data_IF_463118494859
#
_entry.id   IF_463118494859
#
_cell.length_a   1.000
_cell.length_b   1.000
_cell.length_c   1.000
_cell.angle_alpha   90.00
_cell.angle_beta   90.00
_cell.angle_gamma   90.00
#
_symmetry.space_group_name_H-M   'P 1'
#
loop_
_entity.id
_entity.type
_entity.pdbx_description
1 polymer ?
#
# COMPACT_ATOMS: atom_id res chain seq x y z
N UNK A 1 -10.48 -3.90 -33.64
CA UNK A 1 -9.04 -4.14 -33.57
C UNK A 1 -8.31 -4.77 -32.76
N UNK A 2 -7.60 -5.46 -32.65
CA UNK A 2 -6.87 -6.50 -31.57
C UNK A 2 -5.75 -5.84 -30.93
N UNK A 3 -5.27 -4.44 -31.00
CA UNK A 3 -4.25 -3.98 -30.51
C UNK A 3 -4.85 -2.73 -29.58
N UNK A 4 -4.61 -2.10 -28.58
CA UNK A 4 -4.86 -0.54 -27.59
C UNK A 4 -4.21 -0.58 -27.15
N UNK A 5 -3.04 0.32 -27.01
CA UNK A 5 -2.06 1.40 -26.22
C UNK A 5 -2.56 1.34 -24.97
N UNK A 6 -3.97 2.17 -25.41
CA UNK A 6 -4.61 2.92 -24.03
C UNK A 6 -5.00 1.32 -23.04
N UNK A 7 -5.19 0.57 -23.62
CA UNK A 7 -5.93 -1.09 -22.86
C UNK A 7 -4.38 -1.30 -22.47
N UNK A 8 -3.08 -1.99 -23.01
CA UNK A 8 -2.34 -2.33 -22.38
C UNK A 8 -1.59 -1.05 -21.08
N UNK A 9 -1.81 -0.17 -21.25
CA UNK A 9 -1.10 0.95 -20.29
C UNK A 9 -2.06 0.59 -18.72
N UNK A 10 -3.31 0.70 -19.38
CA UNK A 10 -4.46 0.61 -18.16
C UNK A 10 -4.39 -0.98 -17.30
N UNK A 11 -3.60 -1.53 -18.18
CA UNK A 11 -3.31 -3.06 -17.42
C UNK A 11 -2.14 -2.94 -16.33
N UNK A 12 -1.01 -2.33 -17.19
CA UNK A 12 0.07 -1.95 -16.41
C UNK A 12 -0.10 -1.38 -15.46
N UNK A 13 -1.00 -0.34 -15.37
CA UNK A 13 -1.30 0.13 -14.10
C UNK A 13 -1.88 -0.03 -12.68
N UNK A 14 -3.08 -0.86 -13.50
CA UNK A 14 -3.64 -2.02 -12.61
C UNK A 14 -2.61 -2.85 -11.67
N UNK A 15 -1.66 -2.99 -12.59
CA UNK A 15 -0.70 -3.90 -11.79
C UNK A 15 0.44 -3.46 -10.56
N UNK A 16 0.60 -1.94 -10.62
CA UNK A 16 1.38 -0.84 -10.14
C UNK A 16 0.23 -0.62 -8.97
N UNK A 17 -0.96 0.03 -9.48
CA UNK A 17 -2.37 -0.58 -8.35
C UNK A 17 -1.94 -1.51 -6.94
N UNK A 18 -2.34 -2.74 -7.77
CA UNK A 18 -2.20 -3.96 -7.04
C UNK A 18 -0.69 -4.00 -5.86
N UNK A 19 0.10 -3.34 -6.27
CA UNK A 19 1.88 -3.30 -5.83
C UNK A 19 1.50 -2.25 -4.64
N UNK A 20 0.68 -1.37 -5.10
CA UNK A 20 0.94 -0.08 -4.55
C UNK A 20 -0.52 -0.52 -2.94
N UNK A 21 -1.38 -1.74 -2.88
CA UNK A 21 -1.76 -1.81 -2.16
C UNK A 21 -1.40 -2.98 -1.37
N UNK A 22 -0.72 -3.93 -2.00
CA UNK A 22 0.20 -5.25 -1.16
C UNK A 22 0.64 -4.17 -0.55
N UNK A 23 1.90 -3.08 -0.97
CA UNK A 23 3.16 -2.13 0.13
C UNK A 23 2.38 -1.37 1.07
N UNK A 24 0.69 -1.13 0.79
CA UNK A 24 -0.11 -0.68 2.08
C UNK A 24 0.13 -1.42 3.23
N UNK A 25 -0.44 -2.91 2.64
CA UNK A 25 -0.57 -4.31 3.77
C UNK A 25 0.58 -4.35 4.11
N UNK A 26 1.67 -3.84 3.93
CA UNK A 26 2.57 -4.46 4.66
C UNK A 26 3.04 -3.05 5.81
N UNK A 27 2.91 -3.42 7.06
CA UNK A 27 3.25 -2.62 7.45
C UNK A 27 4.21 -2.62 7.80
N UNK A 28 5.43 -1.16 8.29
CA UNK A 28 6.54 -0.62 7.93
C UNK A 28 6.75 -0.38 9.77
N UNK A 29 5.99 -0.57 10.43
CA UNK A 29 5.77 0.08 12.21
C UNK A 29 5.53 1.75 11.85
N UNK A 30 5.22 2.22 10.85
CA UNK A 30 4.57 3.40 11.09
C UNK A 30 3.34 3.26 11.66
N UNK A 31 2.60 4.57 12.74
CA UNK A 31 1.60 4.53 12.71
C UNK A 31 0.69 4.89 11.63
N UNK A 32 -0.40 4.49 12.47
CA UNK A 32 -1.10 4.19 11.13
C UNK A 32 -2.57 3.90 11.92
N UNK A 33 -3.70 4.54 11.76
CA UNK A 33 -4.72 4.84 11.88
C UNK A 33 -5.69 3.30 12.08
N UNK A 34 -5.38 2.86 11.01
CA UNK A 34 -5.69 1.64 10.44
C UNK A 34 -5.49 0.57 11.44
N UNK A 35 -4.17 1.16 12.58
CA UNK A 35 -4.12 -0.33 13.37
C UNK A 35 -5.08 -0.04 14.91
N UNK A 36 -6.03 0.62 14.76
CA UNK A 36 -6.69 0.67 15.61
C UNK A 36 -8.22 0.66 15.87
N UNK A 37 -8.83 0.43 13.92
CA UNK A 37 -9.81 -0.35 13.34
C UNK A 37 -10.35 -1.28 14.00
N UNK A 38 -9.27 -2.61 14.64
CA UNK A 38 -10.31 -3.75 15.24
C UNK A 38 -10.56 -3.80 16.88
N UNK A 39 -10.19 -2.47 17.04
CA UNK A 39 -9.92 -2.17 18.46
C UNK A 39 -11.59 -1.51 18.86
N UNK A 40 -12.34 -2.34 19.72
CA UNK A 40 -13.77 -2.43 20.50
C UNK A 40 -13.54 -1.47 21.66
N UNK A 41 -14.45 -0.41 22.24
CA UNK A 41 -14.23 -0.07 23.12
C UNK A 41 -15.80 -0.19 23.87
N UNK A 42 -16.07 -0.73 25.24
CA UNK A 42 -17.08 -1.06 25.58
C UNK A 42 -17.76 0.56 26.21
N UNK A 43 -19.05 1.11 25.39
CA UNK A 43 -19.19 2.48 25.71
C UNK A 43 -20.65 2.42 25.98
N UNK A 44 -21.50 2.53 27.00
CA UNK A 44 -22.70 2.90 27.39
C UNK A 44 -23.71 1.54 27.55
N UNK A 45 -22.71 0.61 28.21
CA UNK A 45 -23.22 -0.79 28.34
C UNK A 45 -23.16 -1.42 26.97
N UNK A 46 -22.57 -1.55 25.75
CA UNK A 46 -22.68 -1.49 24.22
C UNK A 46 -20.89 -1.87 23.86
N UNK A 47 -20.68 -2.98 23.40
CA UNK A 47 -19.23 -2.30 22.54
C UNK A 47 -19.68 -2.42 20.97
N UNK A 48 -18.88 -1.01 21.36
CA UNK A 48 -18.65 -0.28 19.66
C UNK A 48 -17.45 -0.09 18.99
N UNK A 49 -17.13 -0.08 18.05
CA UNK A 49 -15.51 0.42 17.51
C UNK A 49 -15.23 1.55 18.09
N UNK A 50 -13.65 1.43 17.74
CA UNK A 50 -13.03 3.05 18.17
C UNK A 50 -13.99 4.10 17.64
N UNK A 51 -13.40 4.14 16.37
CA UNK A 51 -13.75 5.15 15.65
C UNK A 51 -15.43 5.67 16.00
N UNK A 52 -16.20 5.38 16.58
CA UNK A 52 -17.12 5.93 16.21
C UNK A 52 -17.65 6.61 18.64
N UNK A 53 -16.26 6.17 18.74
CA UNK A 53 -15.94 7.24 20.09
C UNK A 53 -14.58 8.07 20.34
N UNK A 54 -13.67 7.88 19.43
CA UNK A 54 -12.81 8.82 19.19
C UNK A 54 -12.32 9.10 17.96
N UNK A 55 -11.49 10.07 17.45
CA UNK A 55 -10.95 10.09 16.13
C UNK A 55 -9.52 10.29 16.33
N UNK A 56 -8.96 9.26 15.36
CA UNK A 56 -7.65 9.10 15.54
C UNK A 56 -6.59 9.33 14.45
N UNK A 57 -5.55 10.77 14.96
CA UNK A 57 -5.03 10.98 13.99
C UNK A 57 -3.31 10.95 14.34
N UNK A 58 -2.06 10.70 13.10
CA UNK A 58 -1.01 10.02 13.46
C UNK A 58 -0.52 11.69 13.50
N UNK A 59 -0.13 12.22 14.49
CA UNK A 59 0.35 13.27 14.51
C UNK A 59 2.37 13.15 14.01
N UNK A 60 2.99 11.93 14.40
CA UNK A 60 4.06 11.01 14.17
C UNK A 60 4.28 10.24 13.46
N UNK A 61 5.34 9.44 12.94
CA UNK A 61 5.14 8.80 12.29
C UNK A 61 5.35 6.78 13.81
N UNK A 62 5.47 7.01 14.09
CA UNK A 62 5.64 6.31 15.94
C UNK A 62 4.62 6.76 17.12
N UNK A 63 3.80 7.41 16.40
CA UNK A 63 2.96 7.78 17.59
C UNK A 63 1.50 8.09 17.13
N UNK A 64 0.48 6.96 17.81
CA UNK A 64 -0.99 8.01 17.30
C UNK A 64 -1.71 8.93 18.59
N UNK A 65 -2.17 9.49 18.09
CA UNK A 65 -2.99 10.51 18.60
C UNK A 65 -4.52 9.70 18.62
N UNK A 66 -5.20 9.58 19.63
CA UNK A 66 -6.86 9.28 19.74
C UNK A 66 -7.45 10.30 20.48
N UNK A 67 -7.86 11.11 20.09
CA UNK A 67 -9.24 12.48 21.06
C UNK A 67 -10.38 11.47 21.10
N UNK A 68 -10.66 11.18 21.81
CA UNK A 68 -12.00 10.96 22.88
C UNK A 68 -12.80 11.96 23.09
N UNK A 69 -14.29 11.61 21.87
CA UNK A 69 -15.44 12.91 22.14
C UNK A 69 -15.91 13.05 23.35
N UNK A 70 -15.92 12.08 24.41
CA UNK A 70 -16.90 12.01 25.70
C UNK A 70 -15.65 11.40 26.88
N UNK A 71 -15.15 13.03 27.76
CA UNK A 71 -14.24 12.77 28.32
C UNK A 71 -14.32 11.01 29.52
N UNK A 72 -15.60 11.00 29.94
CA UNK A 72 -15.93 9.66 30.65
C UNK A 72 -15.88 8.49 29.81
N UNK A 73 -14.84 9.06 28.45
CA UNK A 73 -15.13 7.54 27.72
C UNK A 73 -13.48 7.07 27.76
N UNK A 74 -12.67 8.42 28.11
CA UNK A 74 -11.33 8.18 28.57
C UNK A 74 -10.58 6.86 28.58
N UNK A 75 -10.80 6.48 30.24
CA UNK A 75 -10.33 5.56 30.58
C UNK A 75 -10.76 4.29 30.06
N UNK A 76 -12.15 4.32 29.31
CA UNK A 76 -12.59 3.17 28.43
C UNK A 76 -11.85 2.59 27.56
N UNK A 77 -11.73 3.79 26.70
CA UNK A 77 -10.63 3.74 25.55
C UNK A 77 -9.31 3.29 25.72
N UNK A 78 -8.83 3.74 26.15
CA UNK A 78 -7.51 3.62 27.07
C UNK A 78 -7.68 2.08 27.35
N UNK A 79 -7.93 1.60 28.04
CA UNK A 79 -8.18 0.22 28.52
C UNK A 79 -8.30 -0.73 27.08
N UNK A 80 -9.64 -0.32 26.30
CA UNK A 80 -9.54 -0.76 24.98
C UNK A 80 -8.39 -1.16 24.32
N UNK A 81 -7.69 0.03 23.96
CA UNK A 81 -6.21 -0.04 23.21
C UNK A 81 -5.42 -0.95 23.85
N UNK A 82 -5.66 -0.81 25.08
CA UNK A 82 -4.52 -2.00 25.93
C UNK A 82 -4.50 -3.31 25.78
N UNK A 83 -5.78 -3.59 25.85
CA UNK A 83 -6.39 -5.30 25.72
C UNK A 83 -6.48 -5.31 25.00
N UNK A 84 -5.94 -4.94 23.21
CA UNK A 84 -6.61 -5.16 22.06
C UNK A 84 -5.97 -5.87 21.22
N UNK A 85 -4.55 -6.42 22.11
CA UNK A 85 -3.64 -7.77 21.89
C UNK A 85 -2.78 -6.80 20.94
N UNK A 86 -2.63 -5.67 20.50
CA UNK A 86 -1.74 -5.02 19.26
C UNK A 86 -0.62 -4.90 20.35
N UNK A 87 -0.32 -5.46 21.37
CA UNK A 87 1.04 -4.94 22.43
C UNK A 87 0.86 -3.76 22.06
N UNK A 88 0.65 -2.46 22.57
CA UNK A 88 0.13 -1.41 22.43
C UNK A 88 -0.04 -0.79 23.75
N UNK A 89 0.98 0.16 24.23
CA UNK A 89 1.30 1.09 25.71
C UNK A 89 0.42 2.18 25.92
N UNK A 90 -0.80 1.99 25.44
CA UNK A 90 -1.45 4.17 25.45
C UNK A 90 -0.97 4.79 26.69
N UNK A 91 -0.99 6.09 26.78
CA UNK A 91 -0.75 6.89 27.79
C UNK A 91 -2.19 8.13 27.86
N UNK A 92 -2.99 7.49 28.84
CA UNK A 92 -3.87 8.98 28.97
C UNK A 92 -3.37 10.54 29.51
N UNK A 93 -3.85 11.61 28.17
CA UNK A 93 -3.82 13.18 29.02
C UNK A 93 -5.51 13.58 28.52
N UNK A 94 -6.05 13.14 29.55
CA UNK A 94 -7.56 13.68 29.86
C UNK A 94 -8.53 13.15 29.01
N UNK A 95 -8.58 13.83 27.88
CA UNK A 95 -9.36 13.69 26.56
C UNK A 95 -8.29 12.71 25.04
N UNK A 96 -7.24 13.33 25.31
CA UNK A 96 -6.13 12.76 24.51
C UNK A 96 -5.36 11.39 24.78
N UNK A 97 -5.09 10.39 24.11
CA UNK A 97 -4.84 9.59 24.38
C UNK A 97 -3.34 9.17 23.07
N UNK A 98 -2.13 9.19 23.79
CA UNK A 98 -1.07 8.85 23.03
C UNK A 98 -0.90 7.40 22.98
N UNK A 99 -0.62 7.20 21.78
CA UNK A 99 -0.20 5.16 21.77
C UNK A 99 1.13 5.40 20.84
N UNK A 100 1.77 5.40 21.43
CA UNK A 100 3.37 5.08 20.83
C UNK A 100 3.48 3.94 20.66
N UNK A 101 3.85 3.51 19.18
CA UNK A 101 4.54 2.11 18.54
C UNK A 101 5.92 1.62 18.83
N UNK A 102 5.78 0.43 19.41
CA UNK A 102 7.06 -0.08 19.46
C UNK A 102 8.29 -0.50 18.47
N UNK A 103 9.72 -0.04 18.50
CA UNK A 103 10.29 -0.72 17.54
C UNK A 103 10.55 -1.12 16.48
N UNK A 104 10.42 -1.92 15.64
CA UNK A 104 10.74 -2.70 14.53
C UNK A 104 12.92 -2.89 15.08
N UNK A 105 12.79 -3.76 15.08
CA UNK A 105 14.04 -4.47 15.31
C UNK A 105 14.82 -4.51 13.73
N UNK A 106 15.87 -4.45 14.02
CA UNK A 106 16.90 -4.57 12.41
C UNK A 106 16.71 -5.81 11.93
N UNK A 107 16.56 -6.61 12.55
CA UNK A 107 15.91 -8.51 11.17
C UNK A 107 14.40 -7.97 10.99
N UNK A 108 13.75 -7.57 11.35
CA UNK A 108 12.34 -7.46 10.87
C UNK A 108 11.96 -6.37 10.13
N UNK A 109 13.38 -5.33 9.87
CA UNK A 109 13.08 -4.35 8.93
C UNK A 109 13.70 -5.19 8.36
N UNK A 110 14.76 -5.71 7.87
CA UNK A 110 15.38 -6.55 6.73
C UNK A 110 14.14 -7.84 5.77
N UNK A 111 13.55 -8.21 7.02
CA UNK A 111 12.44 -9.35 6.50
C UNK A 111 11.38 -8.19 5.72
N UNK A 112 11.00 -7.24 6.05
CA UNK A 112 9.59 -6.58 5.44
C UNK A 112 10.90 -5.96 4.04
N UNK A 113 11.69 -5.19 4.09
CA UNK A 113 12.15 -5.00 2.82
C UNK A 113 12.59 -6.25 1.60
N UNK A 114 12.75 -7.38 2.17
CA UNK A 114 12.41 -8.57 1.09
C UNK A 114 11.27 -9.19 0.83
N UNK A 115 10.07 -8.91 1.58
CA UNK A 115 9.00 -8.38 1.36
C UNK A 115 8.62 -7.94 -0.29
N UNK A 116 8.51 -6.38 0.71
CA UNK A 116 8.49 -5.11 -0.63
C UNK A 116 9.52 -5.90 -2.05
N UNK A 117 10.04 -6.58 -2.17
CA UNK A 117 11.12 -6.60 -3.16
C UNK A 117 10.17 -7.86 -3.81
N UNK A 118 10.10 -8.85 -3.09
CA UNK A 118 9.01 -9.70 -3.67
C UNK A 118 7.85 -9.15 -4.62
N UNK A 119 7.11 -8.31 -3.83
CA UNK A 119 5.80 -8.04 -4.59
C UNK A 119 6.11 -7.01 -6.15
N UNK A 120 7.31 -6.63 -5.68
CA UNK A 120 7.94 -5.43 -7.06
C UNK A 120 8.35 -6.62 -7.97
N UNK A 121 9.00 -7.81 -7.81
CA UNK A 121 9.08 -8.71 -8.78
C UNK A 121 7.98 -9.35 -9.32
N UNK A 122 7.20 -9.46 -8.51
CA UNK A 122 5.66 -10.17 -9.37
C UNK A 122 5.01 -8.98 -10.19
N UNK A 123 5.26 -7.97 -9.75
CA UNK A 123 4.86 -6.83 -10.27
C UNK A 123 5.32 -6.48 -11.65
N UNK A 124 6.73 -6.59 -11.59
CA UNK A 124 7.26 -6.75 -13.03
C UNK A 124 7.26 -7.30 -13.62
N UNK A 125 7.17 -8.17 -12.99
CA UNK A 125 7.00 -10.00 -14.24
C UNK A 125 5.37 -9.88 -14.97
N UNK A 126 4.42 -9.19 -14.03
CA UNK A 126 2.88 -8.97 -14.74
C UNK A 126 3.29 -8.19 -15.64
N UNK A 127 4.15 -7.42 -15.65
CA UNK A 127 4.06 -6.00 -16.77
C UNK A 127 4.92 -6.45 -17.78
N UNK A 128 5.90 -7.47 -17.37
CA UNK A 128 6.38 -7.93 -18.81
C UNK A 128 5.79 -9.26 -19.51
N UNK A 129 4.27 -9.67 -18.69
CA UNK A 129 3.62 -10.59 -19.67
C UNK A 129 2.78 -9.37 -20.17
N UNK A 130 2.31 -8.57 -19.83
CA UNK A 130 1.35 -7.85 -20.42
C UNK A 130 2.15 -7.10 -21.87
N UNK A 131 3.21 -6.56 -21.99
CA UNK A 131 3.94 -6.46 -22.72
C UNK A 131 4.67 -7.47 -23.73
N UNK A 132 5.09 -8.84 -23.61
CA UNK A 132 4.40 -10.06 -24.58
C UNK A 132 3.26 -10.05 -25.03
N UNK A 133 2.12 -9.97 -24.01
CA UNK A 133 0.76 -9.76 -25.21
C UNK A 133 0.75 -8.80 -25.91
N UNK A 134 1.13 -7.65 -25.92
CA UNK A 134 0.66 -6.44 -26.95
C UNK A 134 2.25 -6.47 -28.04
N UNK A 135 3.10 -7.05 -27.68
CA UNK A 135 3.73 -7.56 -29.17
C UNK A 135 3.65 -8.68 -29.95
N UNK A 136 3.02 -9.60 -28.88
CA UNK A 136 2.45 -10.65 -30.22
C UNK A 136 1.05 -10.74 -30.77
N UNK A 137 0.45 -9.42 -30.30
CA UNK A 137 -0.87 -9.10 -31.21
C UNK A 137 -0.32 -7.84 -31.98
N UNK A 138 0.65 -7.18 -31.99
CA UNK A 138 1.34 -6.67 -32.97
C UNK A 138 1.76 -7.08 -34.20
N UNK A 139 2.64 -8.23 -33.62
CA UNK A 139 3.16 -9.14 -35.12
C UNK A 139 1.79 -9.96 -35.24
N UNK A 140 0.98 -10.16 -34.71
CA UNK A 140 -0.15 -11.25 -35.55
C UNK A 140 -0.91 -10.30 -36.52
N UNK A 141 -1.25 -8.71 -36.29
CA UNK A 141 -1.32 -7.67 -36.78
C UNK A 141 -0.51 -6.86 -38.22
N UNK A 142 0.40 -7.27 -37.89
CA UNK A 142 1.60 -7.01 -38.93
C UNK A 142 1.22 -8.43 -40.28
N UNK A 143 1.20 -9.34 -39.39
CA UNK A 143 0.93 -10.83 -40.82
C UNK A 143 -0.57 -10.54 -41.41
N UNK A 144 -1.35 -10.22 -40.77
CA UNK A 144 -2.81 -10.59 -41.43
C UNK A 144 -2.80 -9.37 -42.31
N UNK A 145 -1.90 -8.34 -42.32
CA UNK A 145 -2.27 -7.24 -43.16
C UNK A 145 -2.97 -6.08 -42.63
N UNK A 146 -3.00 -5.86 -41.22
CA UNK A 146 -4.24 -5.08 -40.36
C UNK A 146 -2.91 -3.89 -40.58
N UNK A 147 -2.09 -4.18 -40.36
CA UNK A 147 -1.03 -3.18 -39.97
C UNK A 147 0.24 -3.20 -40.78
N UNK A 148 0.98 -1.89 -41.11
CA UNK A 148 1.78 -2.08 -42.01
C UNK A 148 3.48 -1.84 -41.15
N UNK A 149 4.34 -2.66 -42.02
CA UNK A 149 5.63 -2.47 -41.18
C UNK A 149 6.02 -1.55 -40.48
N UNK A 150 6.09 -0.39 -40.90
CA UNK A 150 6.17 1.13 -40.51
C UNK A 150 5.76 1.59 -39.06
N UNK A 151 4.28 0.83 -39.08
CA UNK A 151 3.72 1.05 -37.97
C UNK A 151 3.62 0.18 -36.77
N UNK A 152 3.86 -0.81 -37.20
CA UNK A 152 3.93 -2.16 -36.72
C UNK A 152 5.70 -1.61 -35.48
N UNK A 153 6.86 -0.90 -36.16
CA UNK A 153 7.61 -0.56 -35.39
C UNK A 153 7.52 0.49 -34.72
N UNK A 154 6.51 1.64 -35.12
CA UNK A 154 6.16 2.83 -34.22
C UNK A 154 5.54 2.33 -33.26
N UNK A 155 4.34 1.43 -33.26
CA UNK A 155 3.45 1.25 -32.16
C UNK A 155 4.67 0.14 -31.22
N UNK A 156 5.28 -0.92 -31.36
CA UNK A 156 5.94 -1.92 -30.75
C UNK A 156 6.92 -0.60 -29.64
N UNK A 157 7.55 0.22 -30.07
CA UNK A 157 8.28 1.33 -29.78
C UNK A 157 7.34 1.88 -28.45
N UNK A 158 6.21 2.32 -28.83
CA UNK A 158 5.48 2.99 -27.59
C UNK A 158 4.93 1.81 -26.74
N UNK A 159 4.74 0.40 -26.84
CA UNK A 159 4.90 -0.48 -26.04
C UNK A 159 5.83 -0.75 -25.03
N UNK A 160 7.37 -0.66 -25.92
CA UNK A 160 8.66 -0.77 -24.48
C UNK A 160 8.09 0.68 -23.92
N UNK A 161 8.18 1.75 -24.47
CA UNK A 161 8.67 2.87 -23.85
C UNK A 161 7.29 3.15 -22.52
N UNK A 162 6.09 2.84 -22.72
CA UNK A 162 5.01 2.37 -22.20
C UNK A 162 5.66 0.88 -20.78
N UNK A 163 6.12 0.25 -21.19
CA UNK A 163 6.60 -0.81 -20.55
C UNK A 163 7.79 0.12 -19.52
N UNK A 164 8.79 0.56 -20.06
CA UNK A 164 9.79 0.96 -19.60
C UNK A 164 9.56 2.40 -18.23
N UNK A 165 8.50 2.53 -18.67
CA UNK A 165 7.96 3.96 -17.92
C UNK A 165 6.81 3.23 -16.50
N UNK A 166 6.30 2.46 -16.88
CA UNK A 166 5.80 1.23 -15.50
C UNK A 166 6.66 0.48 -14.67
N UNK A 167 8.05 0.19 -15.51
CA UNK A 167 8.80 -0.62 -14.79
C UNK A 167 9.91 0.96 -13.89
N UNK A 168 9.73 1.87 -14.23
CA UNK A 168 10.85 2.71 -13.53
C UNK A 168 9.49 3.14 -12.73
N UNK A 169 8.20 3.03 -12.67
CA UNK A 169 7.39 3.51 -11.70
C UNK A 169 7.04 2.83 -10.65
N UNK A 170 7.01 1.05 -10.38
CA UNK A 170 7.36 0.53 -9.49
C UNK A 170 8.74 0.86 -8.72
N UNK A 171 9.82 0.77 -9.63
CA UNK A 171 10.99 1.21 -8.97
C UNK A 171 10.83 2.53 -7.76
N UNK A 172 10.35 3.09 -8.54
CA UNK A 172 10.18 4.73 -7.37
C UNK A 172 9.17 4.08 -6.42
N UNK A 173 8.14 3.32 -6.45
CA UNK A 173 7.33 3.03 -5.32
C UNK A 173 7.84 2.42 -3.97
N UNK A 174 8.81 0.84 -4.81
CA UNK A 174 9.60 0.32 -3.70
C UNK A 174 10.85 0.86 -3.27
N UNK A 175 11.08 1.72 -3.80
CA UNK A 175 12.48 2.53 -3.14
C UNK A 175 11.71 3.52 -2.08
N UNK A 176 10.63 3.90 -2.30
CA UNK A 176 10.20 5.23 -1.50
C UNK A 176 9.69 4.21 -0.30
N UNK A 177 9.25 2.87 -0.13
CA UNK A 177 9.09 2.16 0.96
C UNK A 177 9.79 1.61 1.62
N UNK A 178 10.75 0.84 0.92
CA UNK A 178 12.23 0.44 1.45
C UNK A 178 13.15 1.55 2.30
N UNK A 179 12.85 3.08 1.85
CA UNK A 179 13.63 4.32 2.65
C UNK A 179 12.55 4.20 3.65
N UNK A 180 11.08 4.21 3.77
CA UNK A 180 10.58 4.46 4.50
C UNK A 180 10.34 3.41 5.72
N UNK A 181 10.92 1.77 5.40
CA UNK A 181 11.36 0.75 6.23
C UNK A 181 12.57 0.85 7.03
N UNK A 182 13.31 1.49 6.27
CA UNK A 182 14.84 1.89 7.35
C UNK A 182 14.80 2.82 7.71
N UNK A 183 14.03 3.85 8.01
CA UNK A 183 14.24 5.19 8.55
C UNK A 183 13.71 5.03 9.82
N UNK A 184 12.63 4.37 9.99
CA UNK A 184 11.68 4.04 11.30
C UNK A 184 12.08 3.07 12.17
#
# INVERSE_FOLDING_TARGET
MAYDLPDLKNRMQKSIASLRDELTGLRTGRASASLLEPVTVEAYGSRMPLNQVATVTVPEPRMLSVQVWDRQMANAVEKAIRDSGLGLNPMGEGQIIRVPLPELNEQRRKELAKVAHNYAEAARVAVRHIRRDGMDALKKAEKDGDLSQDDSRVQSDLVQKATDAAVAEIDQVVAAKEAEIMQV
#
